data_IF_238392210641
#
_entry.id   IF_238392210641
#
_cell.length_a   1.000
_cell.length_b   1.000
_cell.length_c   1.000
_cell.angle_alpha   90.00
_cell.angle_beta   90.00
_cell.angle_gamma   90.00
#
_symmetry.space_group_name_H-M   'P 1'
#
loop_
_entity.id
_entity.type
_entity.pdbx_description
1 polymer ?
#
# COMPACT_ATOMS: atom_id res chain seq x y z
N UNK A 1 -2.64 -15.93 4.98
CA UNK A 1 -2.75 -14.21 5.08
C UNK A 1 -4.09 -14.05 4.64
N UNK A 2 -5.00 -13.85 5.13
CA UNK A 2 -6.20 -13.06 4.76
C UNK A 2 -6.17 -11.85 4.18
N UNK A 3 -7.02 -11.61 4.03
CA UNK A 3 -7.45 -9.59 3.55
C UNK A 3 -7.13 -8.93 4.63
N UNK A 4 -8.14 -9.17 5.64
CA UNK A 4 -7.56 -8.57 7.23
C UNK A 4 -5.85 -8.29 7.64
N UNK A 5 -5.28 -9.25 7.11
CA UNK A 5 -4.28 -9.33 7.59
C UNK A 5 -2.92 -8.59 6.58
N UNK A 6 -3.48 -8.63 5.39
CA UNK A 6 -3.42 -7.12 4.91
C UNK A 6 -3.53 -5.50 5.29
N UNK A 7 -4.63 -5.43 5.37
CA UNK A 7 -4.74 -4.23 6.46
C UNK A 7 -4.18 -3.66 7.52
N UNK A 8 -4.06 -5.26 8.35
CA UNK A 8 -3.41 -5.36 9.63
C UNK A 8 -1.73 -4.46 9.64
N UNK A 9 -0.87 -5.61 8.37
CA UNK A 9 0.05 -5.41 7.84
C UNK A 9 0.53 -3.94 7.42
N UNK A 10 -0.77 -3.03 6.80
CA UNK A 10 -0.79 -1.86 6.47
C UNK A 10 -0.14 -1.04 7.59
N UNK A 11 -1.08 -1.21 8.25
CA UNK A 11 -1.52 -0.33 9.65
C UNK A 11 -0.27 -0.28 10.51
N UNK A 12 -0.11 -1.50 10.62
CA UNK A 12 1.38 -1.22 10.91
C UNK A 12 2.86 -1.34 10.32
N UNK A 13 2.69 -1.21 8.78
CA UNK A 13 3.73 -0.02 8.08
C UNK A 13 3.77 1.81 8.43
N UNK A 14 2.19 1.85 8.68
CA UNK A 14 1.91 3.14 8.65
C UNK A 14 3.22 4.33 9.77
N UNK A 15 3.43 4.08 10.61
CA UNK A 15 4.40 4.81 11.32
C UNK A 15 5.56 4.88 10.41
N UNK A 16 6.64 3.76 9.43
CA UNK A 16 7.30 4.14 8.84
C UNK A 16 7.28 4.91 7.66
N UNK A 17 5.82 4.67 7.00
CA UNK A 17 5.49 5.19 5.80
C UNK A 17 6.05 7.11 6.45
N UNK A 18 5.24 7.38 7.31
CA UNK A 18 4.80 8.89 8.47
C UNK A 18 6.17 9.12 8.34
N UNK A 19 7.03 8.59 8.97
CA UNK A 19 8.47 8.96 9.14
C UNK A 19 9.55 9.10 8.04
N UNK A 20 9.06 8.78 6.99
CA UNK A 20 9.34 8.88 5.50
C UNK A 20 9.10 9.50 4.83
N UNK A 21 7.38 10.45 5.25
CA UNK A 21 7.10 11.13 4.08
C UNK A 21 7.94 12.45 3.89
N UNK A 22 8.63 13.12 4.93
CA UNK A 22 10.01 14.36 4.08
C UNK A 22 10.64 14.10 3.37
N UNK A 23 11.20 12.37 3.90
CA UNK A 23 12.30 12.44 2.74
C UNK A 23 11.46 12.03 1.09
N UNK A 24 10.08 11.50 1.40
CA UNK A 24 9.38 11.61 -0.33
C UNK A 24 9.18 12.90 -0.98
N UNK A 25 9.02 13.63 -0.05
CA UNK A 25 8.83 15.82 -0.33
C UNK A 25 10.18 15.91 -0.78
N UNK A 26 11.11 15.48 -0.08
CA UNK A 26 12.81 16.52 -0.55
C UNK A 26 13.37 15.50 -1.80
N UNK A 27 12.57 14.04 -2.18
CA UNK A 27 13.14 13.03 -2.97
C UNK A 27 12.48 13.45 -4.63
N UNK A 28 11.20 14.45 -4.15
CA UNK A 28 10.09 13.99 -4.83
C UNK A 28 9.40 12.71 -5.71
N UNK A 29 9.73 11.69 -4.82
CA UNK A 29 9.74 10.56 -5.32
C UNK A 29 9.41 9.65 -3.61
N UNK A 30 8.41 8.62 -3.80
CA UNK A 30 8.68 7.69 -2.96
C UNK A 30 9.61 6.86 -2.53
N UNK A 31 10.37 6.69 -1.47
CA UNK A 31 11.38 6.13 -1.32
C UNK A 31 11.10 4.57 -1.95
N UNK A 32 11.99 3.96 -1.88
CA UNK A 32 12.06 2.33 -2.26
C UNK A 32 11.72 1.46 -1.22
N UNK A 33 12.00 2.11 -0.27
CA UNK A 33 11.98 1.19 0.90
C UNK A 33 10.40 1.31 1.32
N UNK A 34 9.91 2.00 1.29
CA UNK A 34 8.29 2.02 1.51
C UNK A 34 7.58 1.12 0.25
N UNK A 35 7.89 1.03 -1.00
CA UNK A 35 7.95 0.43 -2.03
C UNK A 35 7.66 -1.28 -1.49
N UNK A 36 8.87 -1.44 -1.35
CA UNK A 36 9.41 -2.53 -1.05
C UNK A 36 8.61 -3.60 0.22
N UNK A 37 7.98 -2.54 1.52
CA UNK A 37 7.66 -2.73 2.31
C UNK A 37 6.15 -2.92 2.27
N UNK A 38 5.23 -2.02 1.27
CA UNK A 38 4.40 -2.59 0.85
C UNK A 38 3.81 -3.08 -0.11
N UNK A 39 5.01 -4.31 -1.20
CA UNK A 39 4.87 -5.04 -1.43
C UNK A 39 4.52 -6.59 -0.83
N UNK A 40 5.82 -5.84 -0.01
CA UNK A 40 5.96 -7.39 1.40
C UNK A 40 4.48 -7.78 2.43
N UNK A 41 3.69 -6.35 2.30
CA UNK A 41 2.18 -6.72 3.09
C UNK A 41 1.21 -7.38 2.20
N UNK A 42 1.42 -7.84 0.76
CA UNK A 42 0.81 -8.20 -0.16
C UNK A 42 -0.85 -7.35 -0.80
N UNK A 43 0.09 -6.13 -0.49
CA UNK A 43 -0.99 -4.34 -0.73
C UNK A 43 -1.30 -4.88 -2.31
N UNK A 44 -0.58 -5.05 -2.96
CA UNK A 44 -0.54 -4.96 -4.27
C UNK A 44 -0.88 -5.81 -5.20
N UNK A 45 -1.32 -7.13 -3.84
CA UNK A 45 -1.98 -8.06 -4.38
C UNK A 45 -3.71 -8.55 -4.44
N UNK A 46 -4.02 -7.48 -3.94
CA UNK A 46 -5.41 -7.30 -3.24
C UNK A 46 -6.41 -7.43 -4.51
N UNK A 47 -6.09 -6.20 -5.60
CA UNK A 47 -6.86 -6.10 -6.61
C UNK A 47 -6.80 -7.43 -7.36
N UNK A 48 -5.37 -7.77 -7.99
CA UNK A 48 -4.83 -8.55 -8.68
C UNK A 48 -6.16 -9.75 -8.82
N UNK A 49 -6.21 -10.60 -10.04
CA UNK A 49 -7.23 -12.19 -10.64
C UNK A 49 -6.52 -12.78 -9.88
N UNK A 50 -7.06 -14.07 -9.32
CA UNK A 50 -6.45 -14.74 -8.53
C UNK A 50 -5.60 -16.17 -9.54
N UNK A 51 -6.32 -16.00 -10.86
CA UNK A 51 -5.63 -16.58 -11.73
C UNK A 51 -3.76 -16.24 -11.87
N UNK A 52 -3.54 -15.14 -11.36
CA UNK A 52 -2.32 -14.23 -11.64
C UNK A 52 -1.87 -14.42 -9.94
N UNK A 53 -2.14 -14.97 -8.88
CA UNK A 53 -1.53 -15.06 -7.90
C UNK A 53 -1.76 -13.93 -7.02
N UNK A 54 -3.19 -13.30 -7.11
CA UNK A 54 -3.54 -12.05 -6.76
C UNK A 54 -5.01 -12.57 -5.83
N UNK A 55 -5.46 -11.91 -4.88
CA UNK A 55 -6.83 -11.87 -4.04
C UNK A 55 -8.42 -12.00 -4.48
N UNK A 56 -8.37 -11.35 -5.81
CA UNK A 56 -9.78 -10.86 -5.84
C UNK A 56 -9.92 -9.77 -5.55
N UNK A 57 -9.28 -9.54 -4.32
CA UNK A 57 -10.16 -8.67 -3.13
C UNK A 57 -11.18 -7.98 -3.54
N UNK A 58 -12.20 -8.08 -2.13
CA UNK A 58 -13.22 -6.68 -2.14
C UNK A 58 -12.76 -5.51 -3.13
N UNK A 59 -13.25 -3.90 -3.23
CA UNK A 59 -12.54 -3.26 -3.90
C UNK A 59 -12.06 -2.25 -2.39
N UNK A 60 -13.51 -2.77 -1.65
CA UNK A 60 -13.56 -1.78 -0.11
C UNK A 60 -12.18 -1.88 0.51
N UNK A 61 -11.81 -3.22 0.68
CA UNK A 61 -10.48 -3.97 1.59
C UNK A 61 -9.54 -2.81 0.88
N UNK A 62 -9.20 -2.75 -0.28
CA UNK A 62 -8.14 -2.16 -1.30
C UNK A 62 -7.90 -0.26 -1.01
N UNK A 63 -9.91 -0.16 -1.04
CA UNK A 63 -9.83 1.44 -0.35
C UNK A 63 -9.39 1.80 1.07
N UNK A 64 -9.85 0.81 1.89
CA UNK A 64 -9.45 0.88 3.18
C UNK A 64 -7.82 1.08 3.24
N UNK A 65 -7.57 -0.34 2.35
CA UNK A 65 -5.65 0.18 2.65
C UNK A 65 -5.16 1.62 2.34
N UNK A 66 -5.70 1.88 1.42
CA UNK A 66 -5.24 3.04 0.56
C UNK A 66 -5.12 4.67 1.56
N UNK A 67 -6.58 4.28 2.44
CA UNK A 67 -6.74 5.14 3.25
C UNK A 67 -5.64 5.19 4.14
N UNK A 68 -5.19 4.28 4.94
CA UNK A 68 -4.57 4.25 6.06
C UNK A 68 -3.00 4.22 5.58
N UNK A 69 -2.64 3.90 4.43
CA UNK A 69 -1.31 4.28 3.63
C UNK A 69 -1.43 6.05 3.82
N UNK A 70 -2.76 6.81 3.30
CA UNK A 70 -2.77 8.12 2.75
C UNK A 70 -2.47 9.29 3.87
N UNK A 71 -3.07 8.26 5.07
CA UNK A 71 -3.03 8.75 6.28
C UNK A 71 -1.30 9.11 6.92
N UNK A 72 -0.63 8.13 6.51
CA UNK A 72 0.68 8.08 6.92
C UNK A 72 1.78 9.14 5.97
N UNK A 73 1.29 9.19 4.65
CA UNK A 73 2.00 10.23 3.43
C UNK A 73 1.13 9.83 2.57
N UNK A 74 0.42 10.89 1.96
CA UNK A 74 -0.39 11.61 1.28
C UNK A 74 0.36 10.86 -0.33
N UNK A 75 1.46 11.19 -0.85
CA UNK A 75 2.53 10.34 -1.89
C UNK A 75 2.67 9.26 -2.29
N UNK A 76 2.76 8.48 -0.57
CA UNK A 76 2.55 6.89 -1.07
C UNK A 76 1.57 6.33 -0.91
N UNK A 77 0.10 6.91 -0.46
CA UNK A 77 -1.23 6.59 -0.39
C UNK A 77 -1.41 6.92 -1.97
N UNK A 78 -1.14 7.73 -2.64
CA UNK A 78 -1.98 8.66 -4.39
C UNK A 78 -0.75 7.59 -5.04
N UNK A 79 0.44 7.00 -5.19
CA UNK A 79 1.40 6.06 -5.69
C UNK A 79 0.74 4.96 -5.82
N UNK A 80 0.38 4.20 -4.08
CA UNK A 80 -0.05 2.99 -3.88
C UNK A 80 -1.52 2.69 -5.07
N UNK A 81 -2.13 3.39 -4.74
CA UNK A 81 -3.69 3.86 -5.01
C UNK A 81 -3.68 3.23 -7.15
N UNK A 82 -2.63 3.87 -7.75
CA UNK A 82 -2.64 4.04 -8.82
C UNK A 82 -1.97 2.71 -9.14
N UNK A 83 -0.87 2.09 -8.92
CA UNK A 83 -0.07 1.14 -9.07
C UNK A 83 -0.92 -0.07 -8.71
N UNK A 84 -1.68 -0.16 -7.59
CA UNK A 84 -2.58 -1.28 -7.28
C UNK A 84 -3.61 -2.00 -7.81
N UNK A 85 -4.28 -0.39 -8.12
CA UNK A 85 -5.10 -1.08 -9.73
C UNK A 85 -4.74 -1.39 -11.35
N UNK A 86 -3.60 -1.04 -11.62
CA UNK A 86 -2.53 -1.39 -12.83
C UNK A 86 -1.16 -1.86 -12.47
N UNK A 87 -1.39 -3.41 -11.75
CA UNK A 87 -0.22 -4.35 -11.50
C UNK A 87 0.19 -4.81 -12.84
#
# INVERSE_FOLDING_TARGET
MSDEDVLEAVRALAPALRERSAEAEAQRKVPAASIKELAATGFFRLLQPRAYGGRAADPGVFYAAVKDIAKACGSTGWVASVLGVHP
#
